data_IF_348088983757
#
_entry.id   IF_348088983757
#
_cell.length_a   1.000
_cell.length_b   1.000
_cell.length_c   1.000
_cell.angle_alpha   90.00
_cell.angle_beta   90.00
_cell.angle_gamma   90.00
#
_symmetry.space_group_name_H-M   'P 1'
#
loop_
_entity.id
_entity.type
_entity.pdbx_description
1 polymer ?
#
# COMPACT_ATOMS: atom_id res chain seq x y z
N UNK A 1 11.01 4.41 -49.55
CA UNK A 1 11.57 3.13 -48.71
C UNK A 1 11.98 3.71 -47.83
N UNK A 2 11.62 3.31 -46.00
CA UNK A 2 12.06 3.29 -45.41
C UNK A 2 12.25 2.44 -44.30
N UNK A 3 12.39 1.00 -44.15
CA UNK A 3 11.50 -0.11 -42.91
C UNK A 3 12.76 -0.34 -42.69
N UNK A 4 13.69 0.04 -41.92
CA UNK A 4 15.04 -0.33 -41.28
C UNK A 4 15.05 -0.02 -39.64
N UNK A 5 14.03 0.71 -38.92
CA UNK A 5 14.58 0.94 -37.73
C UNK A 5 13.45 0.23 -36.79
N UNK A 6 12.34 -0.66 -36.89
CA UNK A 6 11.74 -1.43 -36.27
C UNK A 6 11.98 -2.51 -35.64
N UNK A 7 13.50 -3.01 -35.57
CA UNK A 7 14.30 -4.27 -34.93
C UNK A 7 14.61 -4.15 -33.67
N UNK A 8 15.18 -2.95 -33.86
CA UNK A 8 15.92 -2.91 -32.42
C UNK A 8 15.40 -2.94 -31.19
N UNK A 9 14.11 -2.22 -31.07
CA UNK A 9 13.58 -1.98 -29.81
C UNK A 9 12.71 -3.70 -29.28
N UNK A 10 11.93 -4.51 -30.51
CA UNK A 10 11.86 -5.26 -30.22
C UNK A 10 12.64 -6.32 -29.51
N UNK A 11 13.96 -6.31 -30.08
CA UNK A 11 14.88 -7.36 -29.65
C UNK A 11 15.23 -7.01 -28.10
N UNK A 12 15.46 -5.78 -27.59
CA UNK A 12 15.19 -5.57 -25.97
C UNK A 12 14.53 -5.52 -25.12
N UNK A 13 13.09 -5.68 -25.80
CA UNK A 13 12.06 -6.14 -25.15
C UNK A 13 11.95 -8.08 -24.71
N UNK A 14 12.05 -8.83 -25.53
CA UNK A 14 12.55 -10.20 -26.06
C UNK A 14 13.64 -10.63 -24.76
N UNK A 15 14.85 -9.89 -24.58
CA UNK A 15 15.77 -10.45 -23.80
C UNK A 15 15.81 -10.16 -21.95
N UNK A 16 14.44 -9.69 -21.66
CA UNK A 16 14.49 -10.06 -20.18
C UNK A 16 13.32 -11.35 -19.87
N UNK A 17 13.90 -12.66 -20.15
CA UNK A 17 14.33 -13.69 -20.03
C UNK A 17 15.21 -13.84 -19.04
N UNK A 18 14.48 -13.56 -17.89
CA UNK A 18 15.47 -14.45 -16.13
C UNK A 18 15.67 -15.71 -16.35
N UNK A 19 16.10 -16.53 -17.08
CA UNK A 19 16.00 -17.77 -17.19
C UNK A 19 16.67 -18.71 -15.80
N UNK A 20 16.28 -18.17 -15.02
CA UNK A 20 16.87 -18.92 -13.65
C UNK A 20 15.49 -19.59 -13.13
N UNK A 21 16.20 -20.96 -13.75
CA UNK A 21 15.52 -21.89 -13.10
C UNK A 21 14.32 -22.29 -11.50
N UNK A 22 13.34 -22.64 -11.55
CA UNK A 22 12.72 -22.61 -10.76
C UNK A 22 13.40 -23.22 -9.35
N UNK A 23 14.02 -22.92 -8.45
CA UNK A 23 14.89 -24.02 -7.31
C UNK A 23 14.32 -24.61 -6.10
N UNK A 24 13.15 -25.34 -7.03
CA UNK A 24 12.12 -26.23 -6.34
C UNK A 24 12.37 -26.61 -5.05
N UNK A 25 13.47 -27.38 -4.26
CA UNK A 25 13.76 -27.73 -3.34
C UNK A 25 13.88 -26.63 -1.93
N UNK A 26 15.14 -25.63 -2.55
CA UNK A 26 15.26 -24.35 -2.01
C UNK A 26 14.05 -23.35 -1.66
N UNK A 27 13.48 -23.34 -2.74
CA UNK A 27 12.07 -22.65 -2.39
C UNK A 27 11.00 -23.08 -1.37
N UNK A 28 11.35 -24.02 -1.68
CA UNK A 28 10.08 -25.40 -0.75
C UNK A 28 10.45 -25.39 0.66
N UNK A 29 11.69 -24.73 1.16
CA UNK A 29 12.47 -24.88 2.50
C UNK A 29 12.00 -23.29 2.46
N UNK A 30 12.59 -22.42 1.76
CA UNK A 30 12.34 -21.14 1.98
C UNK A 30 10.27 -20.66 2.67
N UNK A 31 10.25 -21.43 1.62
CA UNK A 31 8.04 -21.10 1.65
C UNK A 31 7.86 -21.28 2.82
N UNK A 32 8.52 -22.74 3.66
CA UNK A 32 8.06 -23.29 4.85
C UNK A 32 8.24 -22.49 6.04
N UNK A 33 10.04 -21.55 6.02
CA UNK A 33 10.00 -20.94 6.67
C UNK A 33 9.51 -19.87 6.78
N UNK A 34 8.87 -18.93 6.03
CA UNK A 34 8.34 -17.78 5.48
C UNK A 34 6.59 -18.43 6.19
N UNK A 35 6.18 -19.09 5.60
CA UNK A 35 5.15 -19.27 6.46
C UNK A 35 4.93 -19.70 8.09
N UNK A 36 5.52 -20.14 8.64
CA UNK A 36 6.29 -20.52 10.05
C UNK A 36 6.01 -18.73 10.84
N UNK A 37 7.22 -18.15 9.94
CA UNK A 37 7.69 -16.66 10.44
C UNK A 37 6.22 -15.81 9.94
N UNK A 38 5.02 -16.02 9.51
CA UNK A 38 4.09 -15.20 9.21
C UNK A 38 3.13 -15.41 10.37
N UNK A 39 2.81 -17.04 10.94
CA UNK A 39 2.05 -17.40 11.77
C UNK A 39 2.88 -16.82 13.24
N UNK A 40 3.90 -16.85 13.61
CA UNK A 40 4.41 -16.38 14.52
C UNK A 40 4.25 -14.97 14.74
N UNK A 41 4.40 -14.16 13.62
CA UNK A 41 3.93 -12.82 13.63
C UNK A 41 3.09 -12.51 14.12
N UNK A 42 1.74 -12.93 13.16
CA UNK A 42 0.44 -12.82 13.68
C UNK A 42 0.18 -12.98 14.79
N UNK A 43 0.08 -14.17 15.75
CA UNK A 43 0.52 -14.34 16.67
C UNK A 43 0.65 -13.18 17.97
N UNK A 44 1.93 -12.47 17.36
CA UNK A 44 3.02 -11.67 18.14
C UNK A 44 2.21 -10.47 17.99
N UNK A 45 1.51 -9.88 17.16
CA UNK A 45 0.81 -8.54 16.64
C UNK A 45 -0.70 -8.51 17.61
N UNK A 46 -1.35 -9.90 17.71
CA UNK A 46 -2.21 -9.97 18.51
C UNK A 46 -1.69 -9.79 19.92
N UNK A 47 -0.83 -10.54 20.20
CA UNK A 47 -0.22 -10.06 21.56
C UNK A 47 -0.05 -8.82 22.05
N UNK A 48 0.80 -8.30 21.23
CA UNK A 48 0.87 -6.22 20.72
C UNK A 48 -0.41 -6.12 21.18
N UNK A 49 -0.76 -5.59 20.34
CA UNK A 49 -2.52 -5.26 20.27
C UNK A 49 -3.68 -5.08 21.50
N UNK A 50 -3.30 -6.78 21.80
CA UNK A 50 -4.19 -6.85 23.28
C UNK A 50 -3.40 -6.05 24.62
N UNK A 51 -2.14 -5.78 24.62
CA UNK A 51 -1.22 -5.36 25.54
C UNK A 51 -1.52 -3.63 26.00
N UNK A 52 -1.22 -3.64 24.17
CA UNK A 52 -1.53 -2.12 23.86
C UNK A 52 -3.06 -1.69 24.30
N UNK A 53 -4.00 -2.08 24.27
CA UNK A 53 -5.15 -1.94 24.20
C UNK A 53 -5.45 -1.87 25.57
N UNK A 54 -4.74 -2.52 26.29
CA UNK A 54 -4.78 -2.90 27.97
C UNK A 54 -4.11 -1.48 28.74
N UNK A 55 -2.68 -0.95 27.93
CA UNK A 55 -2.15 0.02 28.39
C UNK A 55 -3.46 1.46 28.33
N UNK A 56 -4.43 1.37 26.77
CA UNK A 56 -4.92 2.26 26.41
C UNK A 56 -5.96 3.03 26.87
N UNK A 57 -6.51 1.36 27.31
CA UNK A 57 -7.86 1.63 28.86
C UNK A 57 -7.54 2.45 29.86
N UNK A 58 -6.28 2.49 30.42
CA UNK A 58 -5.77 3.20 31.62
C UNK A 58 -5.70 4.61 31.42
N UNK A 59 -5.43 5.06 30.26
CA UNK A 59 -5.22 6.81 30.00
C UNK A 59 -6.00 7.34 29.38
N UNK A 60 -5.83 8.92 29.83
CA UNK A 60 -7.17 9.40 29.77
C UNK A 60 -7.19 9.43 27.99
N UNK A 61 -8.48 9.70 27.79
CA UNK A 61 -9.03 9.78 26.37
C UNK A 61 -8.81 11.18 25.79
N UNK A 62 -7.85 11.82 26.01
CA UNK A 62 -7.27 13.16 25.50
C UNK A 62 -5.81 12.83 24.43
N UNK A 63 -6.21 14.01 23.80
CA UNK A 63 -4.74 14.74 22.68
C UNK A 63 -3.91 14.21 23.08
N UNK A 64 -2.43 14.31 23.17
CA UNK A 64 -1.17 14.49 23.86
C UNK A 64 -0.22 13.48 24.27
N UNK A 65 0.61 13.40 24.71
CA UNK A 65 1.72 12.68 24.75
C UNK A 65 1.84 12.09 26.54
N UNK A 66 2.02 11.07 26.55
CA UNK A 66 2.10 10.30 27.92
C UNK A 66 3.51 9.35 27.77
N UNK A 67 4.54 10.02 29.33
CA UNK A 67 5.51 9.11 29.22
C UNK A 67 5.70 8.12 30.36
N UNK A 68 5.29 6.63 30.62
CA UNK A 68 5.13 5.64 31.84
C UNK A 68 6.81 5.05 32.10
N UNK A 69 7.52 5.84 32.96
CA UNK A 69 8.58 5.13 33.22
C UNK A 69 8.60 3.41 34.12
N UNK A 70 8.84 2.65 33.55
CA UNK A 70 8.95 0.81 34.11
C UNK A 70 10.53 0.76 34.42
N UNK A 71 11.24 1.31 34.04
CA UNK A 71 12.83 0.74 34.88
C UNK A 71 13.42 1.75 34.81
N UNK A 72 14.76 1.68 35.40
CA UNK A 72 15.94 2.74 35.67
C UNK A 72 15.95 3.77 34.41
N UNK A 73 16.04 3.12 33.16
CA UNK A 73 16.92 3.47 32.21
C UNK A 73 15.54 2.94 31.31
N UNK A 74 14.17 3.07 31.68
CA UNK A 74 13.26 2.89 30.22
C UNK A 74 11.75 3.45 30.85
N UNK A 75 11.12 4.14 29.45
CA UNK A 75 10.04 4.92 29.48
C UNK A 75 9.51 4.38 28.06
N UNK A 76 7.96 4.22 28.37
CA UNK A 76 7.42 3.70 27.12
C UNK A 76 6.50 5.26 26.74
N UNK A 77 6.64 5.95 25.42
CA UNK A 77 6.29 6.86 25.23
C UNK A 77 4.73 6.55 24.37
N UNK A 78 3.81 7.20 24.96
CA UNK A 78 2.06 7.02 24.36
C UNK A 78 1.92 8.43 23.28
N UNK A 79 1.77 8.53 22.21
CA UNK A 79 1.10 9.95 21.83
C UNK A 79 -0.44 9.16 21.04
N UNK A 80 -1.44 10.31 21.71
CA UNK A 80 -2.68 10.10 20.95
C UNK A 80 -2.68 11.18 20.32
N UNK A 81 -2.52 11.26 18.70
CA UNK A 81 -2.22 12.25 17.95
C UNK A 81 -3.35 13.21 17.86
N UNK A 82 -3.41 14.84 17.49
CA UNK A 82 -4.84 15.25 16.90
C UNK A 82 -4.86 14.81 15.44
N UNK A 83 -5.95 14.21 15.12
CA UNK A 83 -6.70 14.38 13.92
C UNK A 83 -7.81 15.09 12.81
N UNK A 84 -7.34 15.73 12.20
CA UNK A 84 -8.05 16.91 11.42
C UNK A 84 -8.55 15.97 10.42
N UNK A 85 -10.15 16.10 10.15
CA UNK A 85 -11.15 15.30 9.26
C UNK A 85 -11.83 16.23 8.43
N UNK A 86 -11.36 16.39 7.22
CA UNK A 86 -12.49 17.49 6.52
C UNK A 86 -13.49 17.23 6.04
N UNK A 87 -14.89 17.59 5.62
CA UNK A 87 -16.22 17.09 5.49
C UNK A 87 -15.74 17.64 4.06
N UNK A 88 -15.63 16.78 2.95
CA UNK A 88 -15.36 16.29 1.51
C UNK A 88 -16.74 17.32 0.79
N UNK A 89 -17.66 17.16 1.29
CA UNK A 89 -19.18 17.97 0.64
C UNK A 89 -18.95 19.60 0.81
N UNK A 90 -18.75 19.72 2.05
CA UNK A 90 -18.41 21.26 2.62
C UNK A 90 -17.14 22.04 1.41
N UNK A 91 -16.19 21.03 1.67
CA UNK A 91 -15.26 21.53 0.30
C UNK A 91 -15.50 22.00 -0.94
N UNK A 92 -16.09 20.85 -1.44
CA UNK A 92 -16.54 20.80 -2.94
C UNK A 92 -17.66 22.26 -2.78
N UNK A 93 -18.44 22.36 -2.28
CA UNK A 93 -19.35 23.33 -2.10
C UNK A 93 -18.41 24.48 -2.00
N UNK A 94 -17.58 24.69 -1.17
CA UNK A 94 -16.82 26.18 -0.84
C UNK A 94 -15.83 26.08 -2.22
N UNK A 95 -15.39 24.92 -2.94
CA UNK A 95 -14.20 25.10 -3.94
C UNK A 95 -14.67 24.63 -5.27
N UNK A 96 -16.22 24.89 -5.53
CA UNK A 96 -16.78 24.18 -6.95
C UNK A 96 -15.32 24.26 -8.00
N UNK A 97 -15.66 23.40 -9.23
CA UNK A 97 -15.03 23.03 -10.12
C UNK A 97 -14.80 24.33 -10.92
N UNK A 98 -13.63 24.31 -11.37
CA UNK A 98 -12.69 25.86 -12.08
C UNK A 98 -12.36 26.82 -10.92
N UNK A 99 -13.04 26.86 -10.15
CA UNK A 99 -12.61 27.89 -8.74
C UNK A 99 -11.50 28.45 -8.69
N UNK A 100 -10.73 29.64 -7.89
CA UNK A 100 -9.86 29.89 -7.41
C UNK A 100 -9.60 29.14 -5.99
N UNK A 101 -8.70 28.33 -5.99
CA UNK A 101 -8.48 27.78 -4.83
C UNK A 101 -7.38 28.07 -4.15
N UNK A 102 -7.21 27.85 -2.81
CA UNK A 102 -5.89 28.63 -1.45
C UNK A 102 -5.08 27.22 -1.78
N UNK A 103 -3.46 27.56 -1.33
CA UNK A 103 -2.36 26.74 -2.01
C UNK A 103 -2.53 25.51 -1.43
N UNK A 104 -3.39 25.62 0.08
CA UNK A 104 -3.70 24.44 0.92
C UNK A 104 -4.49 23.65 0.76
N UNK A 105 -4.67 23.67 -0.36
CA UNK A 105 -6.34 22.34 -0.78
C UNK A 105 -5.97 22.78 -2.56
N UNK A 106 -5.46 21.18 -2.63
CA UNK A 106 -5.34 20.40 -4.15
C UNK A 106 -6.42 19.35 -4.35
N UNK A 107 -6.59 19.34 -5.24
CA UNK A 107 -7.41 18.19 -6.43
C UNK A 107 -6.11 16.78 -6.61
N UNK A 108 -7.13 15.76 -6.36
CA UNK A 108 -6.75 14.50 -6.75
C UNK A 108 -7.47 13.85 -7.34
N UNK A 109 -7.15 13.53 -8.48
CA UNK A 109 -7.85 12.44 -9.44
C UNK A 109 -7.94 11.09 -8.99
N UNK A 110 -9.17 10.32 -8.72
CA UNK A 110 -9.04 9.22 -8.54
C UNK A 110 -9.52 8.25 -9.55
N UNK A 111 -9.17 7.55 -10.37
CA UNK A 111 -9.41 6.54 -11.02
C UNK A 111 -9.60 5.06 -10.99
N UNK A 112 -10.96 4.72 -10.71
CA UNK A 112 -11.80 3.54 -10.67
C UNK A 112 -11.43 2.14 -11.13
N UNK A 113 -10.31 1.45 -11.11
CA UNK A 113 -9.34 0.28 -12.02
C UNK A 113 -10.39 -0.40 -12.86
N UNK A 114 -11.76 -0.78 -11.71
CA UNK A 114 -12.95 -1.31 -12.32
C UNK A 114 -13.80 -1.17 -13.60
N UNK A 115 -13.74 0.25 -12.86
CA UNK A 115 -14.93 0.98 -14.51
C UNK A 115 -13.94 1.81 -15.71
N UNK A 116 -12.75 1.76 -15.34
CA UNK A 116 -11.33 2.07 -16.42
C UNK A 116 -11.25 0.68 -17.33
N UNK A 117 -11.44 -0.31 -16.64
CA UNK A 117 -11.20 -1.54 -17.14
C UNK A 117 -12.60 -1.83 -18.12
N UNK A 118 -13.71 -1.79 -17.41
CA UNK A 118 -14.91 -1.58 -18.41
C UNK A 118 -15.65 -0.64 -19.42
N UNK A 119 -14.45 0.33 -19.37
CA UNK A 119 -14.85 1.87 -20.24
C UNK A 119 -14.12 1.78 -21.74
N UNK A 120 -15.32 1.96 -22.85
CA UNK A 120 -15.04 2.08 -24.26
C UNK A 120 -13.44 2.52 -24.35
N UNK A 121 -12.75 1.77 -25.73
CA UNK A 121 -11.47 1.90 -25.75
C UNK A 121 -10.78 3.76 -26.34
N UNK A 122 -12.08 4.54 -26.36
CA UNK A 122 -12.09 6.08 -26.38
C UNK A 122 -11.56 6.56 -24.97
N UNK A 123 -11.83 6.25 -23.72
CA UNK A 123 -12.08 6.75 -22.35
C UNK A 123 -10.88 5.89 -21.93
N UNK A 124 -10.17 4.59 -22.52
CA UNK A 124 -9.42 4.04 -21.90
C UNK A 124 -8.18 4.39 -22.20
N UNK A 125 -7.98 4.40 -24.29
CA UNK A 125 -6.84 5.55 -24.52
C UNK A 125 -6.13 6.82 -24.23
N UNK A 126 -6.93 7.43 -23.50
CA UNK A 126 -6.94 8.79 -23.18
C UNK A 126 -6.57 8.60 -21.98
N UNK A 127 -6.97 7.79 -20.78
CA UNK A 127 -6.19 7.70 -19.51
C UNK A 127 -4.96 7.12 -19.39
N UNK A 128 -4.70 6.65 -20.78
CA UNK A 128 -3.51 5.46 -20.46
C UNK A 128 -2.33 6.39 -21.10
N UNK A 129 -2.42 7.53 -21.29
CA UNK A 129 -1.04 8.10 -21.64
C UNK A 129 -0.64 8.92 -20.26
N UNK A 130 -1.60 9.04 -19.03
CA UNK A 130 -0.98 9.51 -17.58
C UNK A 130 -1.37 7.94 -17.23
N UNK A 131 -1.11 6.89 -17.82
CA UNK A 131 -1.14 5.58 -16.67
C UNK A 131 0.50 4.91 -16.78
N UNK A 132 1.14 5.13 -15.74
CA UNK A 132 2.47 4.20 -15.66
C UNK A 132 2.06 2.73 -14.77
N UNK A 133 2.38 1.95 -15.72
CA UNK A 133 2.48 0.53 -14.91
C UNK A 133 3.71 0.04 -14.20
N UNK A 134 4.15 -0.12 -12.90
CA UNK A 134 5.46 -0.35 -12.24
C UNK A 134 5.39 -1.75 -11.61
N UNK A 135 6.20 -2.36 -11.63
CA UNK A 135 5.86 -3.87 -10.58
C UNK A 135 5.63 -3.23 -9.52
N UNK A 136 4.56 -3.79 -8.60
CA UNK A 136 3.91 -3.64 -7.37
C UNK A 136 5.38 -4.83 -6.63
N UNK A 137 4.76 -4.12 -5.17
CA UNK A 137 5.67 -5.38 -3.97
C UNK A 137 4.91 -6.30 -3.94
N UNK A 138 5.72 -7.51 -4.00
CA UNK A 138 5.03 -9.11 -3.83
C UNK A 138 4.26 -9.11 -2.49
N UNK A 139 3.40 -10.03 -2.87
CA UNK A 139 2.31 -10.32 -1.47
C UNK A 139 2.24 -11.53 -1.33
N UNK A 140 2.88 -12.09 -0.02
CA UNK A 140 2.55 -13.30 0.40
C UNK A 140 1.57 -13.78 1.26
N UNK A 141 0.90 -14.88 0.64
CA UNK A 141 -0.56 -15.39 1.20
C UNK A 141 -0.09 -16.51 1.17
N UNK A 142 -0.69 -17.26 3.01
CA UNK A 142 -0.25 -18.51 3.00
C UNK A 142 -1.93 -19.00 2.67
N UNK A 143 -1.90 -20.02 1.76
CA UNK A 143 -3.16 -20.90 1.78
C UNK A 143 -3.19 -22.39 2.23
N UNK A 144 -4.11 -22.60 3.05
CA UNK A 144 -4.55 -24.18 3.54
C UNK A 144 -5.69 -24.62 2.50
N UNK A 145 -4.82 -25.96 1.84
CA UNK A 145 -5.93 -26.31 0.84
C UNK A 145 -6.50 -27.51 1.92
N UNK A 146 -7.86 -27.57 2.14
CA UNK A 146 -8.87 -28.68 3.14
C UNK A 146 -8.20 -29.83 3.30
N UNK A 147 -8.21 -30.68 3.13
CA UNK A 147 -8.72 -32.30 3.34
C UNK A 147 -10.25 -32.62 2.99
#
# INVERSE_FOLDING_TARGET
MNTQQSTEWDDLINNIKTDRPLQTARLKEVAAKLSQSLSDLDELKERIDKEKGQLLAELPEDIGEYEIAYSNSQSLVIKIPEKYEWDKKILEDLFPAGSKRPTCVAVNFTINKRQFDASDSDVQSQLSDALTIKMGVPTFKVKTHGD
#
